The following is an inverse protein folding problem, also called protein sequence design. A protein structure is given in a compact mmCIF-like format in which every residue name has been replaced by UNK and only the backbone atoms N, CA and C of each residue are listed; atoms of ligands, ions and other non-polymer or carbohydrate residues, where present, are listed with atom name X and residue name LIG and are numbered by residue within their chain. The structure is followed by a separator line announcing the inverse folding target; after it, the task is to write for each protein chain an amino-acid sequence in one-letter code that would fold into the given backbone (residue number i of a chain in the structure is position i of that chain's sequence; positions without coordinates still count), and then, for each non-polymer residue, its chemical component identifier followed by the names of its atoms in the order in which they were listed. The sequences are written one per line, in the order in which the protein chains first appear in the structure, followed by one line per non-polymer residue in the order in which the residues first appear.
data_IF_284075964971
#
_entry.id   IF_284075964971
#
_cell.length_a   1.000
_cell.length_b   1.000
_cell.length_c   1.000
_cell.angle_alpha   90.00
_cell.angle_beta   90.00
_cell.angle_gamma   90.00
#
_symmetry.space_group_name_H-M   'P 1'
#
loop_
_entity.id
_entity.type
_entity.pdbx_description
1 polymer ?
#
# COMPACT_ATOMS: atom_id res chain seq x y z
N UNK A 1 -20.10 18.15 12.16
CA UNK A 1 -18.75 17.67 11.91
C UNK A 1 -18.58 18.04 13.78
N UNK A 2 -17.90 17.35 14.24
CA UNK A 2 -17.08 16.96 15.49
C UNK A 2 -15.78 17.81 15.60
N UNK A 3 -14.98 18.07 16.20
CA UNK A 3 -13.95 19.63 16.71
C UNK A 3 -13.17 18.31 15.91
N UNK A 4 -12.88 16.95 15.85
CA UNK A 4 -12.02 15.95 16.19
C UNK A 4 -11.95 15.91 14.41
N UNK A 5 -12.98 15.59 13.82
CA UNK A 5 -13.18 15.53 12.49
C UNK A 5 -12.64 16.85 11.71
N UNK A 6 -13.47 17.84 11.90
CA UNK A 6 -13.24 18.76 11.25
C UNK A 6 -11.40 19.44 11.16
N UNK A 7 -10.48 19.08 12.37
CA UNK A 7 -9.22 18.88 12.73
C UNK A 7 -8.48 17.83 11.64
N UNK A 8 -9.09 16.73 11.62
CA UNK A 8 -8.83 16.10 10.59
C UNK A 8 -8.94 16.43 9.29
N UNK A 9 -9.65 16.91 8.85
CA UNK A 9 -10.00 17.36 7.41
C UNK A 9 -8.72 18.73 7.37
N UNK A 10 -8.76 19.23 7.87
CA UNK A 10 -7.71 20.26 7.91
C UNK A 10 -6.06 20.04 7.89
N UNK A 11 -6.08 18.71 8.55
CA UNK A 11 -4.63 18.28 8.56
C UNK A 11 -4.66 17.01 7.20
N UNK A 12 -5.21 16.84 6.72
CA UNK A 12 -5.40 16.29 5.29
C UNK A 12 -5.28 17.26 4.12
N UNK A 13 -6.03 18.36 4.03
CA UNK A 13 -5.90 19.51 3.00
C UNK A 13 -4.47 20.02 3.48
N UNK A 14 -3.75 20.44 4.60
CA UNK A 14 -2.35 20.73 4.94
C UNK A 14 -1.09 19.79 4.48
N UNK A 15 -1.95 18.61 4.49
CA UNK A 15 -0.63 17.50 3.97
C UNK A 15 -0.84 17.46 2.44
N UNK A 16 -1.99 17.84 1.79
CA UNK A 16 -2.08 17.71 0.49
C UNK A 16 -1.85 19.43 -0.37
N UNK A 17 -1.72 20.02 0.68
CA UNK A 17 -1.18 21.75 0.19
C UNK A 17 0.23 21.84 0.73
N UNK A 18 0.89 22.19 -0.38
CA UNK A 18 2.68 22.80 -0.71
C UNK A 18 2.62 23.58 0.00
N UNK A 19 2.06 24.30 1.28
CA UNK A 19 1.78 25.47 1.85
C UNK A 19 2.61 25.01 3.33
N UNK A 20 3.17 26.11 3.67
CA UNK A 20 4.08 25.94 5.11
C UNK A 20 4.95 24.95 5.44
N UNK A 21 5.20 24.33 4.71
CA UNK A 21 6.47 22.60 4.67
C UNK A 21 7.25 23.27 5.02
N UNK A 22 7.57 22.74 6.48
CA UNK A 22 9.18 22.71 7.24
C UNK A 22 9.90 21.88 6.89
N UNK A 23 9.87 21.08 6.46
CA UNK A 23 10.67 19.54 6.27
C UNK A 23 10.26 19.18 4.39
N UNK A 24 11.74 19.46 3.98
CA UNK A 24 11.82 18.84 2.63
C UNK A 24 12.19 17.14 2.52
N UNK A 25 11.78 16.43 2.30
CA UNK A 25 12.28 15.16 2.00
C UNK A 25 12.85 14.41 0.86
N UNK A 26 14.68 14.74 0.49
CA UNK A 26 15.06 13.98 -0.87
C UNK A 26 14.94 12.33 -0.72
N UNK A 27 14.89 12.37 -2.07
CA UNK A 27 14.69 10.94 -2.22
C UNK A 27 15.65 10.20 -3.36
N UNK A 28 16.48 9.21 -3.62
CA UNK A 28 17.03 8.84 -4.83
C UNK A 28 18.75 9.41 -4.95
N UNK A 29 19.33 9.63 -5.58
CA UNK A 29 20.66 9.90 -5.69
C UNK A 29 20.69 10.85 -7.68
N UNK A 30 21.39 11.57 -7.92
CA UNK A 30 21.85 11.99 -9.23
C UNK A 30 20.72 12.59 -9.80
N UNK A 31 20.25 12.06 -11.34
CA UNK A 31 19.09 12.39 -12.20
C UNK A 31 17.70 11.74 -11.91
N UNK A 32 17.78 10.68 -10.55
CA UNK A 32 16.29 10.24 -9.92
C UNK A 32 16.17 10.50 -8.86
N UNK A 33 17.05 11.82 -8.32
CA UNK A 33 16.36 12.44 -7.24
C UNK A 33 14.90 13.03 -7.06
N UNK A 34 14.21 12.73 -5.90
CA UNK A 34 12.92 13.65 -5.90
C UNK A 34 12.78 13.82 -4.46
N UNK A 35 11.98 15.36 -4.30
CA UNK A 35 11.56 16.01 -3.32
C UNK A 35 10.69 16.02 -3.11
N UNK A 36 10.18 15.58 -1.74
CA UNK A 36 8.52 15.79 -1.04
C UNK A 36 8.54 16.64 0.23
N UNK A 37 7.49 18.00 -0.26
CA UNK A 37 7.42 18.45 0.74
C UNK A 37 6.56 18.20 1.99
N UNK A 38 6.19 18.13 3.35
CA UNK A 38 5.73 17.92 4.07
C UNK A 38 6.10 18.67 5.61
N UNK A 39 5.43 18.52 6.97
CA UNK A 39 5.22 19.04 8.08
C UNK A 39 5.78 18.22 8.66
N UNK A 40 6.77 18.59 10.14
CA UNK A 40 7.15 18.01 10.82
C UNK A 40 6.95 17.32 11.82
N UNK A 41 5.44 18.10 12.28
CA UNK A 41 4.70 17.91 13.18
C UNK A 41 3.35 16.29 12.45
N UNK A 42 3.27 16.45 11.45
CA UNK A 42 2.53 15.42 11.02
C UNK A 42 3.49 14.54 10.70
N UNK A 43 4.82 14.29 10.32
CA UNK A 43 5.54 13.16 10.30
C UNK A 43 6.01 12.27 11.31
N UNK A 44 5.95 13.33 12.41
CA UNK A 44 6.29 13.04 13.94
C UNK A 44 5.33 11.99 14.13
N UNK A 45 3.85 12.63 14.23
CA UNK A 45 3.05 11.68 14.65
C UNK A 45 3.09 10.30 14.16
N UNK A 46 2.65 10.37 12.63
CA UNK A 46 2.61 9.83 11.86
C UNK A 46 3.53 8.56 11.42
N UNK A 47 4.75 8.60 11.63
CA UNK A 47 5.66 8.17 11.20
C UNK A 47 7.27 7.94 12.52
N UNK A 48 7.50 7.22 13.25
CA UNK A 48 8.31 7.45 14.06
C UNK A 48 9.97 6.96 13.65
N UNK A 49 9.77 6.26 12.54
CA UNK A 49 11.04 6.61 11.98
C UNK A 49 11.47 7.91 11.33
N UNK A 50 11.12 8.95 10.94
CA UNK A 50 10.98 10.13 11.08
C UNK A 50 10.65 10.92 11.93
N UNK A 51 9.84 10.33 13.01
CA UNK A 51 9.53 10.90 14.40
C UNK A 51 11.81 11.09 15.07
N UNK A 52 12.66 9.88 14.59
CA UNK A 52 13.78 9.70 15.43
C UNK A 52 14.37 10.91 14.64
N UNK A 53 14.16 10.78 13.17
CA UNK A 53 15.04 11.14 12.19
C UNK A 53 14.74 12.88 12.83
N UNK A 54 13.54 13.41 12.50
CA UNK A 54 13.63 14.89 12.77
C UNK A 54 13.89 15.29 14.30
N UNK A 55 14.16 14.36 15.12
CA UNK A 55 15.11 14.46 16.50
C UNK A 55 16.47 14.92 16.66
N UNK A 56 16.79 13.83 15.53
CA UNK A 56 18.68 14.08 15.45
C UNK A 56 19.01 15.33 15.01
N UNK A 57 20.16 15.73 15.74
CA UNK A 57 20.60 17.08 15.64
C UNK A 57 21.86 17.53 14.25
N UNK A 58 21.77 16.11 13.61
CA UNK A 58 22.57 16.58 12.38
C UNK A 58 21.45 17.23 10.81
N UNK A 59 21.30 18.29 11.09
CA UNK A 59 20.34 18.60 10.30
C UNK A 59 20.81 19.63 9.51
N UNK A 60 20.55 19.25 8.19
CA UNK A 60 20.81 19.98 6.95
C UNK A 60 19.31 21.08 6.82
N UNK A 61 19.59 22.55 7.21
CA UNK A 61 18.60 23.94 6.92
C UNK A 61 19.29 24.47 5.36
N UNK A 62 17.98 24.52 5.27
CA UNK A 62 18.13 25.46 3.65
C UNK A 62 16.91 26.44 3.99
N UNK A 63 17.48 28.15 3.62
CA UNK A 63 16.10 28.80 4.70
C UNK A 63 14.76 28.69 5.39
N UNK A 64 15.47 27.77 6.60
CA UNK A 64 14.82 27.69 7.58
C UNK A 64 13.93 26.25 7.57
N UNK A 65 14.27 25.57 6.44
CA UNK A 65 13.37 23.88 5.85
C UNK A 65 14.36 23.40 5.96
N UNK A 66 14.12 22.25 6.82
CA UNK A 66 14.99 21.23 7.20
C UNK A 66 14.62 20.14 6.27
N UNK A 67 15.99 19.65 5.65
CA UNK A 67 16.49 19.15 4.32
C UNK A 67 16.96 17.92 4.74
N UNK A 68 15.54 16.21 4.68
CA UNK A 68 15.97 14.98 4.90
C UNK A 68 16.83 14.42 3.75
N UNK A 69 17.84 14.43 3.33
CA UNK A 69 17.88 13.67 2.06
C UNK A 69 18.51 11.95 2.82
N UNK A 70 18.38 11.68 1.97
CA UNK A 70 18.31 10.04 1.79
C UNK A 70 18.41 9.58 0.36
N UNK A 71 20.41 9.76 -0.43
CA UNK A 71 20.41 9.40 -1.36
C UNK A 71 20.16 7.85 -1.54
N UNK A 72 20.15 6.96 -0.58
CA UNK A 72 20.11 5.98 -0.84
C UNK A 72 18.76 5.24 -0.66
N UNK A 73 18.04 5.95 -1.30
CA UNK A 73 16.49 6.04 -0.97
C UNK A 73 15.67 5.26 -2.31
N UNK A 74 16.64 5.18 -3.33
CA UNK A 74 16.20 4.44 -4.44
C UNK A 74 16.19 2.41 -4.02
N UNK A 75 16.81 2.70 -3.12
CA UNK A 75 16.61 0.87 -2.68
C UNK A 75 15.10 1.23 -2.21
N UNK A 76 15.12 -0.35 -2.70
CA UNK A 76 14.05 -1.25 -1.91
C UNK A 76 13.48 -1.21 -0.80
N UNK A 77 14.87 -1.19 -0.09
CA UNK A 77 15.02 -1.19 1.60
C UNK A 77 14.49 -0.21 2.05
N UNK A 78 14.27 1.08 2.03
CA UNK A 78 13.48 2.04 2.79
C UNK A 78 12.11 2.13 2.36
N UNK A 79 12.16 1.85 0.95
CA UNK A 79 10.02 1.69 0.14
C UNK A 79 9.70 0.85 1.56
N UNK A 80 10.54 -0.58 1.51
CA UNK A 80 10.47 -1.85 2.02
C UNK A 80 10.16 -1.62 3.84
N UNK A 81 11.06 -0.67 4.27
CA UNK A 81 10.73 -0.44 5.42
C UNK A 81 9.96 0.38 6.02
N UNK A 82 9.56 1.54 5.31
CA UNK A 82 8.25 2.61 5.35
C UNK A 82 6.54 1.63 5.42
N UNK A 83 6.74 0.78 4.15
CA UNK A 83 5.59 -0.25 4.17
C UNK A 83 5.67 -1.17 5.07
N UNK A 84 6.60 -1.49 5.62
CA UNK A 84 6.61 -2.83 6.90
C UNK A 84 6.08 -1.85 8.04
N UNK A 85 6.48 -0.68 8.52
CA UNK A 85 5.94 0.10 9.63
C UNK A 85 5.18 1.31 9.38
N UNK A 86 4.30 1.48 7.68
CA UNK A 86 3.48 1.91 7.95
C UNK A 86 2.34 1.52 6.44
N UNK A 87 1.61 -0.18 6.88
CA UNK A 87 0.51 -0.07 5.93
C UNK A 87 -0.64 0.19 6.24
N UNK A 88 -1.41 1.37 6.55
CA UNK A 88 -2.35 1.72 5.98
C UNK A 88 -1.95 3.37 5.03
N UNK A 89 -0.78 3.98 5.20
CA UNK A 89 -0.57 4.72 4.09
C UNK A 89 -0.90 4.37 2.80
N UNK A 90 -0.27 3.12 2.36
CA UNK A 90 0.01 2.55 1.48
C UNK A 90 -1.17 2.52 0.43
N UNK A 91 -2.38 1.90 1.23
CA UNK A 91 -3.76 1.87 0.35
C UNK A 91 -4.07 3.06 0.06
N UNK A 92 -3.63 4.52 0.88
CA UNK A 92 -4.39 5.48 0.11
C UNK A 92 -2.93 6.67 -0.73
N UNK A 93 -2.35 6.03 -1.20
CA UNK A 93 -1.28 6.43 -2.15
C UNK A 93 -1.16 6.21 -3.04
N UNK A 94 -1.97 7.58 -4.02
CA UNK A 94 -1.66 7.29 -5.53
C UNK A 94 -0.69 6.97 -6.39
N UNK A 95 0.82 6.62 -5.10
CA UNK A 95 2.25 6.14 -5.98
C UNK A 95 2.18 4.59 -5.37
N UNK A 96 1.17 4.06 -5.00
CA UNK A 96 1.48 2.44 -4.42
C UNK A 96 0.74 1.57 -6.11
N UNK A 97 -0.07 2.29 -6.56
CA UNK A 97 -0.88 2.21 -7.52
C UNK A 97 0.21 2.25 -9.19
N UNK A 98 1.32 2.94 -8.85
CA UNK A 98 2.55 3.12 -9.95
C UNK A 98 3.17 2.14 -9.82
N UNK A 99 3.43 0.94 -9.30
CA UNK A 99 4.50 0.39 -8.55
C UNK A 99 4.72 -0.48 -10.10
N UNK A 100 5.54 -1.16 -10.77
CA UNK A 100 6.05 -2.08 -10.97
C UNK A 100 5.53 -3.42 -10.42
N UNK A 101 5.58 -4.60 -10.76
CA UNK A 101 4.98 -5.73 -10.68
C UNK A 101 6.05 -6.59 -9.79
N UNK A 102 7.11 -6.33 -10.14
CA UNK A 102 8.59 -6.61 -9.08
C UNK A 102 8.62 -6.56 -8.13
N UNK A 103 8.23 -4.77 -8.10
CA UNK A 103 8.51 -4.52 -6.60
C UNK A 103 7.58 -4.81 -5.88
N UNK A 104 6.02 -4.84 -6.63
CA UNK A 104 4.79 -5.65 -5.54
C UNK A 104 4.60 -6.62 -5.01
N UNK A 105 5.23 -7.59 -6.06
CA UNK A 105 6.00 -8.86 -5.63
C UNK A 105 7.00 -9.27 -4.68
N UNK A 106 7.71 -8.33 -4.61
CA UNK A 106 8.52 -8.43 -3.60
C UNK A 106 8.20 -8.05 -2.00
N UNK A 107 7.06 -6.87 -2.43
CA UNK A 107 6.18 -6.61 -0.87
C UNK A 107 5.76 -7.63 -0.33
N UNK A 108 5.17 -8.37 -1.12
CA UNK A 108 3.18 -9.15 -0.45
C UNK A 108 4.56 -10.17 -0.30
N UNK A 109 5.81 -10.94 -0.56
CA UNK A 109 6.53 -12.10 -0.47
C UNK A 109 7.23 -12.26 1.37
N UNK A 110 7.02 -11.00 1.83
CA UNK A 110 7.82 -10.45 3.02
C UNK A 110 6.77 -10.76 4.04
N UNK A 111 7.60 -11.57 5.03
CA UNK A 111 7.20 -11.85 6.61
C UNK A 111 6.74 -11.35 7.78
N UNK A 112 7.90 -10.59 7.83
CA UNK A 112 8.55 -9.27 8.54
C UNK A 112 7.95 -8.27 8.19
N UNK A 113 7.19 -8.17 7.08
CA UNK A 113 5.55 -6.72 6.86
C UNK A 113 4.58 -6.81 8.20
N UNK A 114 4.54 -6.11 8.75
CA UNK A 114 2.96 -5.97 9.89
C UNK A 114 2.00 -5.79 9.25
N UNK A 115 1.37 -6.59 7.59
CA UNK A 115 0.32 -6.27 6.97
C UNK A 115 -0.15 -8.02 7.23
N UNK A 116 -1.32 -8.28 7.65
CA UNK A 116 -2.17 -9.41 7.76
C UNK A 116 -2.56 -9.74 5.70
N UNK A 117 -3.41 -11.06 6.11
CA UNK A 117 -3.44 -11.29 4.48
C UNK A 117 -4.73 -10.40 3.95
N UNK A 118 -5.02 -10.07 4.60
CA UNK A 118 -6.14 -9.52 4.23
C UNK A 118 -6.02 -8.11 3.73
N UNK A 119 -5.22 -7.36 4.25
CA UNK A 119 -4.39 -6.31 3.71
C UNK A 119 -3.27 -6.30 2.95
N UNK A 120 -2.66 -7.58 2.32
CA UNK A 120 -2.03 -7.93 0.94
C UNK A 120 -2.72 -8.20 0.09
N UNK A 121 -4.48 -8.76 0.68
CA UNK A 121 -5.40 -9.21 -0.71
C UNK A 121 -5.81 -7.70 -1.15
N UNK A 122 -6.33 -6.61 -0.32
CA UNK A 122 -6.81 -5.34 -0.41
C UNK A 122 -5.48 -4.56 -1.19
N UNK A 123 -4.20 -4.90 -1.29
CA UNK A 123 -3.55 -4.19 -1.87
C UNK A 123 -3.31 -4.60 -2.80
N UNK A 124 -3.04 -5.90 -3.32
CA UNK A 124 -2.99 -6.75 -4.19
C UNK A 124 -3.99 -6.41 -5.58
N UNK A 125 -5.41 -6.27 -5.01
CA UNK A 125 -6.81 -6.25 -5.62
C UNK A 125 -6.62 -4.36 -6.11
N UNK A 126 -6.32 -3.40 -5.24
CA UNK A 126 -6.28 -2.13 -5.87
C UNK A 126 -4.90 -1.95 -6.83
N UNK A 127 -4.11 -2.53 -6.60
CA UNK A 127 -2.79 -2.72 -7.68
C UNK A 127 -3.46 -3.03 -8.82
N UNK A 128 -4.10 -4.16 -8.96
CA UNK A 128 -4.56 -5.28 -10.35
C UNK A 128 -5.46 -3.83 -10.81
N UNK A 129 -6.21 -3.45 -10.02
CA UNK A 129 -8.01 -2.53 -10.71
C UNK A 129 -7.05 -1.68 -11.08
N UNK A 130 -6.35 -0.85 -10.53
CA UNK A 130 -5.21 0.42 -11.10
C UNK A 130 -4.17 0.13 -12.87
N UNK A 131 -4.40 -1.10 -12.55
CA UNK A 131 -3.34 -1.21 -14.06
C UNK A 131 -4.33 -1.57 -14.97
N UNK A 132 -5.39 -1.94 -15.23
CA UNK A 132 -6.47 -2.23 -16.01
C UNK A 132 -7.51 -1.19 -15.33
N UNK A 133 -7.34 0.19 -16.21
CA UNK A 133 -8.51 1.28 -16.38
C UNK A 133 -9.62 1.24 -16.83
N UNK A 134 -9.71 0.17 -17.89
CA UNK A 134 -10.76 -0.07 -19.16
C UNK A 134 -11.94 -0.93 -18.12
N UNK A 135 -11.62 -1.72 -17.07
CA UNK A 135 -12.65 -2.44 -16.62
C UNK A 135 -13.48 -1.32 -16.04
N UNK A 136 -15.13 -1.80 -15.58
CA UNK A 136 -15.90 -1.28 -15.20
C UNK A 136 -15.80 -0.73 -13.77
N UNK A 137 -16.16 0.25 -13.36
CA UNK A 137 -16.22 0.60 -11.53
C UNK A 137 -16.60 -0.38 -11.10
N UNK A 138 -17.83 -0.45 -11.31
CA UNK A 138 -19.38 -1.56 -10.87
C UNK A 138 -18.78 -2.81 -11.25
N UNK A 139 -18.93 -3.80 -10.46
CA UNK A 139 -18.36 -5.47 -10.88
C UNK A 139 -19.35 -6.22 -11.27
N UNK A 140 -20.76 -5.71 -10.91
CA UNK A 140 -22.04 -6.11 -11.69
C UNK A 140 -21.61 -6.26 -12.85
N UNK A 141 -20.88 -5.46 -13.58
CA UNK A 141 -21.17 -5.51 -15.48
C UNK A 141 -19.92 -6.42 -15.63
N UNK A 142 -18.75 -6.73 -15.31
CA UNK A 142 -18.37 -7.28 -15.59
C UNK A 142 -18.42 -8.71 -16.17
N UNK A 143 -17.62 -9.12 -17.54
CA UNK A 143 -18.02 -10.15 -18.16
C UNK A 143 -16.69 -10.71 -18.07
N UNK A 144 -16.82 -12.25 -18.73
CA UNK A 144 -15.60 -13.16 -18.24
C UNK A 144 -13.87 -12.47 -18.96
N UNK A 145 -14.46 -12.00 -19.84
CA UNK A 145 -12.94 -11.16 -20.34
C UNK A 145 -12.57 -10.23 -19.32
N UNK A 146 -12.83 -9.09 -18.93
CA UNK A 146 -12.83 -8.47 -17.54
C UNK A 146 -11.85 -9.59 -16.31
N UNK A 147 -12.53 -10.73 -15.74
CA UNK A 147 -11.52 -11.05 -14.99
C UNK A 147 -10.94 -11.56 -15.58
N UNK A 148 -10.59 -11.99 -16.68
CA UNK A 148 -9.37 -12.65 -17.71
C UNK A 148 -8.19 -11.78 -17.40
N UNK A 149 -8.66 -10.35 -17.83
CA UNK A 149 -7.60 -9.32 -17.83
C UNK A 149 -7.00 -9.09 -16.31
N UNK A 150 -7.95 -9.33 -15.38
CA UNK A 150 -7.53 -8.79 -14.50
C UNK A 150 -6.52 -9.82 -13.57
N UNK A 151 -7.30 -11.57 -13.93
CA UNK A 151 -6.13 -12.50 -13.70
C UNK A 151 -5.11 -12.46 -14.40
N UNK A 152 -4.57 -12.07 -15.51
CA UNK A 152 -3.36 -12.01 -16.09
C UNK A 152 -2.58 -10.60 -15.95
N UNK A 153 -3.12 -9.63 -14.94
CA UNK A 153 -2.34 -9.11 -14.39
C UNK A 153 -1.91 -9.02 -12.82
N UNK A 154 -2.57 -10.12 -12.34
CA UNK A 154 -2.15 -10.34 -10.96
C UNK A 154 -1.64 -12.08 -10.76
N UNK A 155 -1.64 -12.64 -12.42
CA UNK A 155 -0.68 -14.17 -12.04
C UNK A 155 0.54 -14.59 -11.16
N UNK A 156 1.65 -13.25 -10.81
CA UNK A 156 2.50 -13.23 -10.20
C UNK A 156 2.33 -13.06 -8.75
N UNK A 157 1.12 -12.38 -8.91
CA UNK A 157 1.02 -11.84 -7.08
C UNK A 157 0.37 -13.02 -6.35
N UNK A 158 -0.83 -13.65 -6.96
CA UNK A 158 -1.66 -14.29 -6.62
C UNK A 158 -0.60 -15.26 -5.48
N UNK A 159 -0.18 -16.05 -6.52
CA UNK A 159 0.91 -17.16 -5.69
C UNK A 159 1.44 -17.11 -4.65
N UNK A 160 1.67 -15.47 -3.99
CA UNK A 160 2.26 -15.12 -2.67
C UNK A 160 1.20 -14.80 -1.51
N UNK A 161 -0.45 -14.67 -1.92
CA UNK A 161 -0.96 -14.72 -0.83
C UNK A 161 -1.42 -16.03 -0.11
N UNK A 162 -1.54 -15.94 1.26
CA UNK A 162 -1.77 -17.38 1.86
C UNK A 162 -3.29 -16.73 2.37
N UNK A 163 -4.05 -17.15 1.39
CA UNK A 163 -5.49 -17.59 1.80
C UNK A 163 -6.04 -17.99 2.77
N UNK A 164 -5.57 -19.19 3.63
CA UNK A 164 -5.26 -19.84 4.60
C UNK A 164 -5.44 -19.38 5.77
N UNK A 165 -5.13 -18.10 6.55
CA UNK A 165 -4.67 -17.29 6.97
C UNK A 165 -5.32 -15.53 7.15
N UNK A 166 -6.50 -15.80 6.15
CA UNK A 166 -7.24 -14.69 5.41
C UNK A 166 -8.63 -14.89 6.68
N UNK A 167 -9.17 -14.45 7.36
CA UNK A 167 -10.44 -14.52 7.77
C UNK A 167 -11.52 -14.87 6.90
N UNK A 168 -12.58 -16.09 7.43
CA UNK A 168 -13.73 -16.74 6.38
C UNK A 168 -14.25 -15.55 6.14
N UNK A 169 -14.93 -14.35 7.09
CA UNK A 169 -15.45 -13.20 6.83
C UNK A 169 -15.19 -12.76 5.74
N UNK A 170 -13.86 -12.08 5.58
CA UNK A 170 -12.98 -11.46 4.50
C UNK A 170 -13.09 -12.08 3.34
N UNK A 171 -12.69 -13.35 3.17
CA UNK A 171 -12.97 -14.75 1.91
C UNK A 171 -14.35 -14.26 1.63
N UNK A 172 -15.75 -14.58 2.11
CA UNK A 172 -16.93 -14.57 1.44
C UNK A 172 -17.85 -13.16 1.51
N UNK A 173 -16.88 -12.07 2.29
CA UNK A 173 -17.38 -10.70 1.51
C UNK A 173 -16.58 -10.04 0.35
N UNK A 174 -15.16 -9.81 0.32
CA UNK A 174 -14.10 -9.41 -0.51
C UNK A 174 -13.63 -10.08 -1.53
N UNK A 175 -13.65 -11.42 -1.25
CA UNK A 175 -12.72 -12.03 -2.37
C UNK A 175 -13.17 -12.95 -2.77
N UNK A 176 -14.87 -13.67 -2.84
CA UNK A 176 -15.31 -14.21 -3.55
C UNK A 176 -16.13 -13.72 -4.02
N UNK A 177 -16.27 -12.58 -4.80
CA UNK A 177 -16.98 -12.09 -5.99
C UNK A 177 -16.00 -11.54 -7.00
N UNK A 178 -14.47 -12.04 -6.85
CA UNK A 178 -12.94 -12.46 -7.37
C UNK A 178 -12.78 -13.46 -8.11
N UNK A 179 -13.42 -14.61 -7.62
CA UNK A 179 -13.22 -16.05 -7.78
C UNK A 179 -12.75 -16.63 -8.88
N UNK A 180 -12.90 -15.77 -10.04
CA UNK A 180 -13.16 -16.48 -11.16
C UNK A 180 -11.25 -15.80 -12.03
N UNK A 181 -10.87 -14.76 -10.86
CA UNK A 181 -9.44 -14.77 -11.01
C UNK A 181 -8.34 -16.00 -10.42
N UNK A 182 -9.12 -16.64 -9.36
CA UNK A 182 -8.43 -17.66 -9.02
C UNK A 182 -8.36 -18.96 -9.76
N UNK A 183 -7.45 -19.69 -9.41
CA UNK A 183 -7.14 -21.16 -9.93
C UNK A 183 -8.41 -22.01 -9.38
N UNK A 184 -9.28 -22.70 -10.54
CA UNK A 184 -10.18 -23.53 -9.60
C UNK A 184 -9.98 -24.37 -8.81
N UNK A 185 -9.01 -25.19 -8.21
CA UNK A 185 -8.08 -25.72 -7.64
C UNK A 185 -8.18 -25.25 -6.15
N UNK A 186 -7.65 -23.88 -6.15
CA UNK A 186 -7.35 -23.18 -5.34
C UNK A 186 -8.43 -22.34 -4.34
N UNK A 187 -9.57 -22.78 -5.52
CA UNK A 187 -10.95 -22.16 -4.63
C UNK A 187 -11.61 -22.91 -3.53
N UNK A 188 -11.43 -23.78 -4.71
CA UNK A 188 -12.39 -25.48 -4.30
C UNK A 188 -11.14 -25.35 -2.70
N UNK A 189 -10.10 -25.18 -2.67
CA UNK A 189 -9.50 -25.81 -1.33
C UNK A 189 -9.75 -24.60 -0.45
N UNK A 190 -10.15 -23.41 -0.73
CA UNK A 190 -10.37 -22.26 0.26
C UNK A 190 -11.53 -22.57 0.44
N UNK A 191 -12.33 -22.64 -0.27
CA UNK A 191 -13.97 -23.33 -0.09
C UNK A 191 -14.39 -24.25 0.77
N UNK A 192 -13.75 -25.36 0.99
CA UNK A 192 -13.55 -26.88 1.65
C UNK A 192 -12.94 -26.20 3.20
N UNK A 193 -11.34 -25.59 2.94
CA UNK A 193 -11.68 -25.17 4.50
C UNK A 193 -12.61 -24.59 5.18
N UNK A 194 -13.53 -23.62 4.37
CA UNK A 194 -14.78 -22.54 5.39
C UNK A 194 -16.00 -23.42 5.64
N UNK A 195 -15.94 -24.57 4.66
CA UNK A 195 -17.33 -25.20 4.99
C UNK A 195 -16.84 -26.72 5.67
N UNK A 196 -15.77 -26.57 5.82
CA UNK A 196 -15.15 -27.95 6.83
C UNK A 196 -14.32 -27.36 7.88
N UNK A 197 -14.14 -26.67 8.69
CA UNK A 197 -12.65 -26.16 9.49
C UNK A 197 -12.16 -27.33 9.66
N UNK A 198 -12.34 -28.46 9.91
CA UNK A 198 -11.99 -29.53 10.66
C UNK A 198 -11.37 -30.64 9.52
N UNK A 199 -11.18 -30.44 8.80
CA UNK A 199 -10.59 -31.38 7.41
C UNK A 199 -9.01 -30.97 7.87
N UNK A 200 -7.93 -32.00 7.83
CA UNK A 200 -6.83 -31.88 8.47
C UNK A 200 -5.87 -31.27 7.18
#
# INVERSE_FOLDING_TARGET
MNFLESLSQDLQELFKDNVEYDVIIVIGEGPYEKSFRAHSNILRCRCPYLYSELNNNNDYFEENVRIIRKPQIASKEFYNDFISKHPGIISESNNFKKLNEKALVSIIKRDDLQLDESQIWDLVIGWGLAQNPTLPSDRKYWEDTDFSNLKKTLQNCIPHIRFFHIPSKKIFDDIRPYQKILQTQLWDDIWGKICVPERP
#
